data_IF_429701838138
#
_entry.id   IF_429701838138
#
_cell.length_a   1.000
_cell.length_b   1.000
_cell.length_c   1.000
_cell.angle_alpha   90.00
_cell.angle_beta   90.00
_cell.angle_gamma   90.00
#
_symmetry.space_group_name_H-M   'P 1'
#
loop_
_entity.id
_entity.type
_entity.pdbx_description
1 polymer ?
#
# COMPACT_ATOMS: atom_id res chain seq x y z
N UNK A 1 -1.49 -8.16 -0.08
CA UNK A 1 -2.16 -7.03 0.45
C UNK A 1 -2.33 -5.66 -0.51
N UNK A 2 -3.25 -5.41 -0.84
CA UNK A 2 -3.74 -4.25 -1.52
C UNK A 2 -4.52 -2.79 -0.72
N UNK A 3 -3.92 -1.66 -0.06
CA UNK A 3 -4.32 -0.84 0.94
C UNK A 3 -4.66 0.03 0.23
N UNK A 4 -5.72 1.03 0.52
CA UNK A 4 -6.81 2.14 -0.62
C UNK A 4 -6.60 1.58 -1.52
N UNK A 5 -7.26 0.58 -2.18
CA UNK A 5 -7.35 -0.27 -3.58
C UNK A 5 -7.71 0.52 -4.31
N UNK A 6 -8.60 1.64 -4.28
CA UNK A 6 -9.19 2.33 -5.25
C UNK A 6 -9.80 1.27 -6.27
N UNK A 7 -9.85 0.92 -7.47
CA UNK A 7 -10.68 -0.06 -8.55
C UNK A 7 -9.26 -1.21 -8.74
N UNK A 8 -8.30 -1.70 -7.89
CA UNK A 8 -7.85 -2.63 -7.44
C UNK A 8 -6.80 -3.09 -8.63
N UNK A 9 -6.26 -2.33 -9.33
CA UNK A 9 -5.56 -2.61 -10.30
C UNK A 9 -4.41 -3.05 -9.95
N UNK A 10 -3.56 -2.62 -8.53
CA UNK A 10 -2.68 -3.28 -7.92
C UNK A 10 -2.80 -5.44 -7.86
N UNK A 11 -4.16 -5.17 -7.11
CA UNK A 11 -4.71 -6.68 -7.03
C UNK A 11 -4.70 -7.36 -8.18
N UNK A 12 -4.67 -6.89 -9.50
CA UNK A 12 -5.07 -7.59 -10.81
C UNK A 12 -4.06 -7.75 -11.04
N UNK A 13 -2.75 -6.89 -10.95
CA UNK A 13 -1.36 -7.36 -11.59
C UNK A 13 -0.44 -8.40 -10.74
N UNK A 14 -0.69 -8.58 -9.32
CA UNK A 14 -0.34 -9.28 -8.33
C UNK A 14 -1.03 -10.54 -8.65
N UNK A 15 -2.44 -10.65 -8.95
CA UNK A 15 -3.17 -11.96 -9.42
C UNK A 15 -2.64 -12.53 -10.51
N UNK A 16 -2.30 -11.54 -11.86
CA UNK A 16 -1.49 -12.12 -12.81
C UNK A 16 -0.21 -12.19 -12.63
N UNK A 17 0.82 -11.59 -11.59
CA UNK A 17 1.96 -12.14 -11.47
C UNK A 17 2.05 -13.08 -10.40
N UNK A 18 0.82 -14.52 -9.97
CA UNK A 18 0.76 -15.49 -9.93
C UNK A 18 0.79 -15.50 -7.94
N UNK A 19 0.37 -13.92 -7.67
CA UNK A 19 -0.61 -14.55 -6.26
C UNK A 19 -1.54 -15.56 -5.59
N UNK A 20 -0.89 -16.47 -5.03
CA UNK A 20 -1.79 -17.59 -4.89
C UNK A 20 -3.07 -16.92 -4.01
N UNK A 21 -3.13 -16.10 -3.52
CA UNK A 21 -4.00 -15.40 -2.31
C UNK A 21 -3.94 -13.89 -2.50
N UNK A 22 -4.68 -12.99 -2.27
CA UNK A 22 -4.81 -11.49 -2.41
C UNK A 22 -5.65 -10.99 -1.32
N UNK A 23 -5.56 -9.65 -0.49
CA UNK A 23 -6.24 -9.02 0.28
C UNK A 23 -6.28 -7.70 -0.26
N UNK A 24 -7.84 -7.53 -0.42
CA UNK A 24 -8.02 -6.28 -1.13
C UNK A 24 -8.62 -5.08 -0.59
N UNK A 25 -8.52 -4.00 0.52
CA UNK A 25 -8.97 -3.43 1.54
C UNK A 25 -9.47 -1.65 0.72
N UNK A 26 -10.60 -1.01 0.98
CA UNK A 26 -11.12 -0.31 0.20
C UNK A 26 -11.81 0.50 1.54
N UNK A 27 -12.61 1.83 1.66
CA UNK A 27 -13.68 2.14 2.43
C UNK A 27 -14.81 2.33 0.97
N UNK A 28 -14.77 2.72 -0.07
CA UNK A 28 -15.65 2.66 -0.71
C UNK A 28 -16.09 1.57 -1.57
N UNK A 29 -17.09 1.07 -0.76
CA UNK A 29 -18.02 -0.46 -1.48
C UNK A 29 -18.16 -0.21 -3.30
N UNK A 30 -18.18 0.94 -3.83
CA UNK A 30 -18.28 1.07 -5.29
C UNK A 30 -16.77 0.76 -5.85
N UNK A 31 -15.75 1.23 -5.06
CA UNK A 31 -14.67 0.64 -5.76
C UNK A 31 -13.81 -0.71 -5.47
N UNK A 32 -14.97 -1.28 -4.55
CA UNK A 32 -14.11 -2.76 -4.27
C UNK A 32 -14.96 -3.43 -5.48
N UNK A 33 -16.16 -3.43 -5.67
CA UNK A 33 -16.85 -3.59 -6.84
C UNK A 33 -16.56 -4.22 -8.35
N UNK A 34 -16.07 -1.94 -8.31
CA UNK A 34 -14.97 -2.24 -9.62
C UNK A 34 -13.33 -3.32 -9.88
N UNK A 35 -12.84 -3.14 -8.32
CA UNK A 35 -11.92 -4.00 -8.41
C UNK A 35 -12.18 -5.60 -8.34
N UNK A 36 -13.55 -5.61 -7.99
CA UNK A 36 -14.22 -7.66 -8.29
C UNK A 36 -14.24 -7.50 -9.66
N UNK A 37 -15.05 -6.79 -10.44
CA UNK A 37 -15.36 -6.66 -12.02
C UNK A 37 -13.66 -7.00 -12.53
N UNK A 38 -13.03 -6.11 -12.37
CA UNK A 38 -11.16 -5.98 -12.95
C UNK A 38 -10.85 -7.29 -13.02
N UNK A 39 -10.51 -8.07 -11.49
CA UNK A 39 -10.05 -8.99 -11.51
C UNK A 39 -11.24 -10.41 -12.11
N UNK A 40 -12.31 -10.36 -12.40
CA UNK A 40 -12.94 -11.30 -13.11
C UNK A 40 -12.69 -10.98 -14.48
N UNK A 41 -12.39 -9.43 -15.26
CA UNK A 41 -11.72 -9.28 -16.72
C UNK A 41 -10.24 -10.28 -17.18
N UNK A 42 -10.03 -10.79 -15.77
CA UNK A 42 -8.59 -10.71 -15.74
C UNK A 42 -8.87 -12.32 -15.39
N UNK A 43 -9.50 -13.18 -15.45
CA UNK A 43 -10.22 -14.58 -15.06
C UNK A 43 -9.37 -14.52 -13.45
N UNK A 44 -9.46 -14.24 -12.92
CA UNK A 44 -8.86 -14.34 -11.58
C UNK A 44 -10.03 -14.11 -10.30
N UNK A 45 -10.61 -15.72 -10.45
CA UNK A 45 -11.75 -15.60 -9.31
C UNK A 45 -11.73 -16.65 -8.63
N UNK A 46 -12.27 -16.74 -7.40
CA UNK A 46 -11.83 -17.74 -6.69
C UNK A 46 -12.49 -17.08 -4.65
N UNK A 47 -12.35 -17.67 -4.22
CA UNK A 47 -12.38 -17.27 -2.60
C UNK A 47 -10.94 -16.62 -1.70
N UNK A 48 -9.94 -16.88 -2.66
CA UNK A 48 -8.67 -16.80 -2.70
C UNK A 48 -8.28 -15.26 -2.95
N UNK A 49 -9.24 -14.69 -3.07
CA UNK A 49 -9.09 -13.31 -3.66
C UNK A 49 -10.17 -12.41 -3.01
N UNK A 50 -9.82 -12.25 -1.62
CA UNK A 50 -10.69 -11.38 -0.33
C UNK A 50 -10.79 -10.06 -0.84
N UNK A 51 -11.79 -9.63 -0.60
CA UNK A 51 -11.76 -7.88 -0.35
C UNK A 51 -13.07 -7.88 0.37
N UNK A 52 -12.18 -6.50 1.32
CA UNK A 52 -12.75 -6.26 2.80
C UNK A 52 -12.98 -4.48 2.92
N UNK A 53 -14.42 -4.10 3.02
CA UNK A 53 -14.78 -2.74 3.05
C UNK A 53 -14.31 -2.45 4.33
N UNK A 54 -13.55 -1.55 4.65
CA UNK A 54 -13.28 -1.21 5.69
C UNK A 54 -12.21 -0.21 5.30
N UNK A 55 -12.35 1.23 6.54
CA UNK A 55 -11.64 1.85 6.89
C UNK A 55 -10.07 1.33 7.18
N UNK A 56 -8.98 1.43 6.04
CA UNK A 56 -7.52 1.01 6.01
C UNK A 56 -6.57 1.32 7.54
N UNK A 57 -6.45 2.47 7.69
CA UNK A 57 -6.08 2.19 9.35
C UNK A 57 -6.66 1.38 10.27
N UNK A 58 -8.48 1.47 10.17
CA UNK A 58 -8.56 0.28 11.29
C UNK A 58 -8.38 -0.76 11.01
N UNK A 59 -8.82 -1.30 9.91
CA UNK A 59 -8.48 -2.66 9.45
C UNK A 59 -6.82 -2.90 9.55
N UNK A 60 -5.75 -2.09 9.60
CA UNK A 60 -4.31 -2.36 9.79
C UNK A 60 -4.32 -2.81 11.25
N UNK A 61 -4.92 -1.79 11.95
CA UNK A 61 -4.68 -2.14 13.31
C UNK A 61 -5.52 -3.45 13.75
N UNK A 62 -6.12 -4.06 13.43
CA UNK A 62 -6.45 -5.09 13.59
C UNK A 62 -6.24 -6.66 12.98
N UNK A 63 -5.72 -6.20 12.01
CA UNK A 63 -5.23 -7.16 10.76
C UNK A 63 -4.10 -8.23 11.77
N UNK A 64 -4.17 -9.14 11.48
CA UNK A 64 -3.06 -10.53 12.20
C UNK A 64 -2.59 -10.98 10.39
N UNK A 65 -2.86 -11.13 9.31
CA UNK A 65 -2.31 -12.19 8.61
C UNK A 65 -0.89 -11.41 8.20
N UNK A 66 -0.07 -12.37 7.83
CA UNK A 66 1.41 -11.86 7.52
C UNK A 66 1.31 -11.77 5.59
N UNK A 67 1.91 -11.03 5.08
CA UNK A 67 2.02 -10.68 3.61
C UNK A 67 3.21 -10.77 2.88
N UNK A 68 3.73 -11.51 1.93
CA UNK A 68 4.91 -11.55 1.26
C UNK A 68 5.21 -10.34 0.28
N UNK A 69 4.00 -9.64 -0.26
CA UNK A 69 3.89 -8.21 -0.62
C UNK A 69 2.73 -7.75 -0.65
N UNK A 70 2.87 -6.09 0.26
CA UNK A 70 2.02 -5.53 0.56
C UNK A 70 1.92 -3.94 -0.79
N UNK A 71 1.28 -3.76 -1.06
CA UNK A 71 1.37 -2.39 -1.86
C UNK A 71 -0.05 -1.38 -1.12
N UNK A 72 0.43 0.17 -1.20
CA UNK A 72 -0.22 0.95 0.04
C UNK A 72 -0.02 2.23 -0.80
N UNK A 73 -1.00 2.74 -1.42
CA UNK A 73 -0.91 4.29 -1.86
C UNK A 73 -2.14 5.24 -1.31
N UNK A 74 -1.88 5.55 -0.16
CA UNK A 74 -2.80 5.85 0.94
C UNK A 74 -2.87 7.74 -0.04
N UNK A 75 -4.57 8.47 0.32
CA UNK A 75 -4.59 9.96 -0.25
C UNK A 75 -3.51 10.48 0.77
N UNK A 76 -3.14 11.80 0.00
CA UNK A 76 -2.32 12.74 0.68
C UNK A 76 -2.70 13.19 1.71
N UNK A 77 -4.40 13.33 2.00
CA UNK A 77 -5.07 14.32 2.50
C UNK A 77 -6.07 13.28 2.87
N UNK A 78 -7.10 13.01 4.17
CA UNK A 78 -8.11 12.19 4.20
C UNK A 78 -8.54 12.93 5.48
N UNK A 79 -10.08 13.29 5.59
CA UNK A 79 -10.79 13.86 6.48
C UNK A 79 -12.65 13.46 6.14
N UNK A 80 -12.31 11.99 6.18
CA UNK A 80 -13.49 11.53 6.21
C UNK A 80 -14.30 11.47 7.30
N UNK A 81 -15.48 11.65 7.25
CA UNK A 81 -16.47 11.25 8.50
C UNK A 81 -16.81 10.45 9.13
N UNK A 82 -16.11 9.48 8.28
CA UNK A 82 -15.93 8.09 8.96
C UNK A 82 -14.57 7.79 9.61
N UNK A 83 -13.33 8.63 9.49
CA UNK A 83 -12.56 8.07 10.50
C UNK A 83 -12.37 9.10 11.48
N UNK A 84 -12.11 8.43 12.72
CA UNK A 84 -12.12 9.75 14.08
C UNK A 84 -10.91 10.58 14.29
N UNK A 85 -10.26 10.41 13.22
CA UNK A 85 -9.11 11.39 13.34
C UNK A 85 -8.62 11.74 11.79
N UNK A 86 -8.20 13.02 11.21
CA UNK A 86 -7.73 13.32 10.12
C UNK A 86 -6.65 12.70 9.81
N UNK A 87 -6.45 12.14 8.59
CA UNK A 87 -5.11 11.48 8.26
C UNK A 87 -4.23 12.19 7.52
N UNK A 88 -2.85 12.67 6.99
CA UNK A 88 -1.75 13.31 6.44
C UNK A 88 -0.44 12.64 6.16
N UNK A 89 -0.27 11.88 4.77
CA UNK A 89 0.43 11.23 4.59
C UNK A 89 1.87 11.74 5.32
N UNK A 90 1.97 12.54 4.80
CA UNK A 90 3.59 13.36 5.06
C UNK A 90 3.68 13.24 6.98
N UNK A 91 2.35 13.32 7.89
CA UNK A 91 2.50 13.47 9.20
C UNK A 91 2.65 12.01 9.91
N UNK A 92 1.89 11.42 9.23
CA UNK A 92 1.65 9.80 9.53
C UNK A 92 2.40 8.82 9.14
N UNK A 93 3.03 8.65 8.11
CA UNK A 93 3.46 8.00 7.06
C UNK A 93 4.45 7.10 8.31
N UNK A 94 5.07 7.31 9.18
CA UNK A 94 5.94 6.40 9.86
C UNK A 94 5.41 5.18 10.91
N UNK A 95 4.23 5.77 11.23
CA UNK A 95 3.00 5.27 12.27
C UNK A 95 2.11 4.48 11.08
N UNK A 96 2.07 4.55 10.31
CA UNK A 96 2.01 3.71 8.80
C UNK A 96 2.56 2.23 8.69
N UNK A 97 3.82 2.88 8.49
CA UNK A 97 5.08 1.47 8.18
C UNK A 97 4.99 1.02 9.36
N UNK A 98 5.29 1.51 10.67
CA UNK A 98 5.46 0.73 12.04
C UNK A 98 4.23 -0.63 11.90
N UNK A 99 2.65 -0.12 11.59
CA UNK A 99 1.48 -1.11 11.53
C UNK A 99 1.55 -1.90 10.41
N UNK A 100 2.51 -1.97 9.37
CA UNK A 100 2.73 -2.44 8.11
C UNK A 100 3.51 -3.23 8.30
N UNK A 101 4.69 -3.23 9.03
CA UNK A 101 6.06 -3.86 9.61
C UNK A 101 5.64 -5.04 10.21
N UNK A 102 4.49 -5.49 10.81
CA UNK A 102 3.75 -5.90 11.45
C UNK A 102 3.48 -7.03 10.72
N UNK A 103 3.00 -6.83 9.80
CA UNK A 103 1.58 -7.62 8.77
C UNK A 103 3.26 -7.86 7.47
N UNK A 104 4.07 -7.53 7.39
CA UNK A 104 4.81 -7.90 6.28
C UNK A 104 5.89 -9.07 6.26
N UNK A 105 5.82 -10.28 5.96
CA UNK A 105 6.56 -11.60 6.19
C UNK A 105 8.17 -10.80 5.98
N UNK A 106 8.96 -11.73 6.82
CA UNK A 106 10.20 -11.73 7.05
C UNK A 106 10.93 -11.33 5.74
N UNK A 107 10.97 -12.31 4.37
CA UNK A 107 11.12 -11.59 3.02
C UNK A 107 10.27 -11.04 2.47
N UNK A 108 9.54 -10.75 3.10
CA UNK A 108 8.59 -9.73 2.48
C UNK A 108 9.05 -8.18 1.72
N UNK A 109 8.10 -7.90 0.70
CA UNK A 109 8.31 -6.60 0.19
C UNK A 109 6.81 -5.44 0.24
N UNK A 110 6.99 -4.75 0.72
CA UNK A 110 6.42 -3.08 0.41
C UNK A 110 6.38 -2.21 -0.19
N UNK A 111 5.67 -2.07 -0.95
CA UNK A 111 5.76 -0.62 -2.17
C UNK A 111 4.80 0.01 -1.41
N UNK A 112 5.10 1.35 -1.23
CA UNK A 112 4.72 2.39 -0.70
C UNK A 112 4.54 3.44 -1.58
N UNK A 113 3.25 3.74 -2.23
CA UNK A 113 3.51 5.29 -3.38
C UNK A 113 2.74 6.47 -2.74
N UNK A 114 2.93 7.62 -3.32
CA UNK A 114 1.99 8.83 -2.56
C UNK A 114 1.94 9.78 -4.01
N UNK A 115 0.99 10.60 -3.52
CA UNK A 115 1.35 11.72 -5.02
C UNK A 115 1.10 13.01 -3.95
N UNK A 116 1.85 12.96 -3.08
CA UNK A 116 2.27 14.54 -1.92
C UNK A 116 3.31 15.31 -2.59
N UNK A 117 3.55 16.61 -2.92
CA UNK A 117 4.29 17.18 -3.51
C UNK A 117 5.26 17.39 -2.87
N UNK A 118 6.81 17.19 -2.78
CA UNK A 118 7.47 17.97 -2.00
C UNK A 118 7.56 16.15 -0.56
N UNK A 119 6.98 15.51 -0.57
CA UNK A 119 6.78 14.48 0.26
C UNK A 119 8.42 14.25 0.57
N UNK A 120 8.66 14.16 2.02
CA UNK A 120 9.67 13.19 2.72
C UNK A 120 9.77 12.43 3.27
N UNK A 121 10.13 10.95 3.09
CA UNK A 121 10.27 10.16 4.11
C UNK A 121 11.51 10.34 5.04
N UNK A 122 11.08 10.12 6.40
CA UNK A 122 11.72 9.85 7.54
C UNK A 122 12.15 8.52 7.58
N UNK A 123 13.57 8.70 7.01
CA UNK A 123 14.40 7.30 6.53
C UNK A 123 14.85 7.01 7.91
N UNK A 124 15.37 8.03 9.15
CA UNK A 124 15.63 7.53 10.66
C UNK A 124 14.75 7.00 11.51
N UNK A 125 13.71 7.54 11.34
CA UNK A 125 12.66 6.66 12.03
C UNK A 125 12.06 5.61 11.54
N UNK A 126 12.59 5.39 10.16
CA UNK A 126 12.24 3.63 9.34
C UNK A 126 12.99 2.84 9.64
N UNK A 127 14.65 3.03 10.05
CA UNK A 127 15.80 2.25 10.30
C UNK A 127 15.97 2.41 11.93
N UNK A 128 15.08 2.90 12.52
CA UNK A 128 14.63 2.94 13.86
C UNK A 128 13.46 1.91 14.27
N UNK A 129 12.61 1.64 13.44
CA UNK A 129 11.78 0.83 13.32
C UNK A 129 12.07 -0.58 12.67
N UNK A 130 13.51 -0.69 12.60
CA UNK A 130 14.22 -2.20 11.37
C UNK A 130 13.54 -1.90 10.50
N UNK A 131 13.46 -1.57 9.45
CA UNK A 131 13.14 -1.14 8.42
C UNK A 131 13.66 -0.83 7.50
N UNK A 132 14.10 -1.06 6.07
CA UNK A 132 14.85 -0.52 4.90
C UNK A 132 14.27 -0.04 3.93
N UNK A 133 14.89 1.77 3.19
CA UNK A 133 13.74 2.19 2.36
C UNK A 133 14.64 2.21 1.06
N UNK A 134 14.15 2.04 -0.33
CA UNK A 134 15.01 2.31 -1.25
C UNK A 134 14.00 2.72 -1.97
N UNK A 135 14.54 4.27 -2.25
CA UNK A 135 13.69 5.00 -3.61
C UNK A 135 13.80 4.28 -5.00
N UNK A 136 12.52 4.11 -5.25
CA UNK A 136 12.51 3.96 -6.47
C UNK A 136 11.39 4.71 -7.78
N UNK A 137 11.30 6.03 -7.33
CA UNK A 137 10.23 7.33 -7.42
C UNK A 137 10.78 7.41 -9.59
N UNK A 138 11.78 7.30 -9.38
CA UNK A 138 12.37 7.65 -11.00
C UNK A 138 12.21 6.40 -11.83
N UNK A 139 12.27 4.90 -11.23
CA UNK A 139 11.99 4.27 -11.95
C UNK A 139 10.17 3.33 -12.33
N UNK A 140 9.28 4.28 -11.60
CA UNK A 140 8.20 4.42 -11.73
C UNK A 140 7.22 5.18 -12.04
N UNK A 141 7.68 6.35 -12.36
CA UNK A 141 7.17 7.41 -12.93
C UNK A 141 7.21 7.26 -14.57
N UNK A 142 5.74 7.14 -15.10
CA UNK A 142 5.89 7.03 -16.77
C UNK A 142 5.97 8.52 -17.61
N UNK A 143 6.33 7.89 -18.22
CA UNK A 143 7.57 9.32 -18.97
C UNK A 143 6.35 10.29 -19.70
N UNK A 144 5.27 10.01 -19.75
CA UNK A 144 4.10 11.50 -19.63
C UNK A 144 4.24 12.03 -18.67
N UNK A 145 4.67 11.74 -17.52
CA UNK A 145 4.56 12.64 -16.53
C UNK A 145 6.41 13.12 -16.02
N UNK A 146 7.69 12.67 -16.95
CA UNK A 146 9.12 13.41 -16.79
C UNK A 146 9.05 14.89 -16.59
N UNK A 147 8.27 15.94 -16.67
CA UNK A 147 8.03 16.93 -16.63
C UNK A 147 7.79 17.69 -15.62
N UNK A 148 7.01 17.22 -15.05
CA UNK A 148 6.88 17.07 -13.24
C UNK A 148 7.04 16.02 -12.01
N UNK A 149 7.87 16.25 -12.06
CA UNK A 149 9.23 15.20 -10.83
C UNK A 149 8.40 15.22 -9.77
N UNK A 150 7.10 15.89 -9.29
CA UNK A 150 7.16 16.03 -8.11
C UNK A 150 5.58 15.21 -7.70
N UNK A 151 5.27 14.43 -8.62
CA UNK A 151 3.58 13.85 -8.37
C UNK A 151 3.36 13.00 -8.18
N UNK A 152 4.39 12.02 -8.10
CA UNK A 152 4.79 10.94 -7.45
C UNK A 152 5.83 10.52 -6.74
N UNK A 153 5.97 9.44 -5.59
CA UNK A 153 6.82 8.97 -5.00
C UNK A 153 6.80 7.76 -4.81
N UNK A 154 7.60 6.99 -4.60
CA UNK A 154 7.24 5.27 -4.30
C UNK A 154 8.84 4.94 -3.86
N UNK A 155 8.43 3.93 -3.17
CA UNK A 155 9.44 3.36 -2.26
C UNK A 155 8.91 2.08 -2.61
N UNK A 156 10.25 1.07 -2.34
CA UNK A 156 10.44 -0.57 -1.77
C UNK A 156 10.71 -0.24 -0.12
N UNK A 157 10.24 -1.09 0.54
CA UNK A 157 10.59 -1.38 1.81
C UNK A 157 10.51 -2.68 1.96
N UNK A 158 11.40 -3.21 3.10
CA UNK A 158 11.55 -4.03 3.60
C UNK A 158 11.63 -4.59 5.13
N UNK A 159 12.21 -5.57 6.06
CA UNK A 159 12.79 -5.17 7.10
C UNK A 159 14.45 -5.39 7.07
N UNK A 160 15.03 -4.61 7.99
CA UNK A 160 16.43 -4.21 8.10
C UNK A 160 17.31 -5.68 8.26
N UNK A 161 18.24 -6.01 7.45
CA UNK A 161 18.69 -7.23 7.74
C UNK A 161 19.17 -7.31 9.26
N UNK A 162 19.20 -8.05 10.18
CA UNK A 162 19.50 -8.44 11.54
C UNK A 162 21.14 -8.80 11.59
N UNK A 163 21.46 -7.69 12.43
CA UNK A 163 23.14 -7.54 12.07
C UNK A 163 22.68 -8.80 13.10
N UNK A 164 23.71 -9.97 12.53
CA UNK A 164 24.03 -11.30 13.64
C UNK A 164 25.54 -10.88 14.41
#
# INVERSE_FOLDING_TARGET
LNLFAYTGSATVHAGLGGASETTTVDMSHTYLNWAQDNMRLNSLVGRQHKFVQADCLKWLSEAEDQYDLIFIDPPTFSNSKRMDESFDVQRDHLLLMQHLKRLLAVDGTLVFSNNKRHFKMDLAGLEAAGLKAQNITSKTRPKDFERNQHIHNCWIITHAETQA
#
